data_IF_325803154948
#
_entry.id   IF_325803154948
#
_cell.length_a   1.000
_cell.length_b   1.000
_cell.length_c   1.000
_cell.angle_alpha   90.00
_cell.angle_beta   90.00
_cell.angle_gamma   90.00
#
_symmetry.space_group_name_H-M   'P 1'
#
loop_
_entity.id
_entity.type
_entity.pdbx_description
1 polymer ?
#
# COMPACT_ATOMS: atom_id res chain seq x y z
N UNK A 1 10.54 -29.00 0.54
CA UNK A 1 9.49 -27.84 0.06
C UNK A 1 9.51 -28.48 -1.25
N UNK A 2 7.70 -28.73 -1.24
CA UNK A 2 7.30 -28.41 -3.14
C UNK A 2 7.62 -26.99 -3.90
N UNK A 3 8.57 -27.39 -5.11
CA UNK A 3 8.69 -26.08 -5.63
C UNK A 3 7.96 -24.98 -6.61
N UNK A 4 7.73 -23.84 -5.87
CA UNK A 4 6.87 -22.87 -6.08
C UNK A 4 7.34 -22.75 -8.18
N UNK A 5 6.04 -22.90 -8.62
CA UNK A 5 5.77 -23.14 -10.08
C UNK A 5 5.67 -21.19 -10.66
N UNK A 6 4.95 -20.95 -9.68
CA UNK A 6 4.61 -19.35 -10.12
C UNK A 6 5.84 -18.32 -9.92
N UNK A 7 6.90 -18.84 -9.42
CA UNK A 7 8.02 -17.95 -9.33
C UNK A 7 8.19 -16.35 -10.34
N UNK A 8 8.37 -16.76 -11.51
CA UNK A 8 7.63 -16.20 -12.87
C UNK A 8 6.90 -14.75 -12.59
N UNK A 9 5.93 -14.92 -11.89
CA UNK A 9 4.77 -14.18 -11.96
C UNK A 9 5.28 -12.75 -10.70
N UNK A 10 6.19 -12.98 -10.31
CA UNK A 10 6.55 -11.86 -9.60
C UNK A 10 7.95 -11.44 -9.58
N UNK A 11 8.81 -11.46 -10.42
CA UNK A 11 9.90 -11.09 -11.36
C UNK A 11 9.78 -9.95 -11.79
N UNK A 12 10.70 -9.44 -11.09
CA UNK A 12 10.85 -7.52 -11.85
C UNK A 12 10.31 -6.80 -10.94
N UNK A 13 9.89 -7.51 -9.87
CA UNK A 13 9.39 -6.18 -8.63
C UNK A 13 10.60 -5.08 -8.35
N UNK A 14 10.06 -4.16 -8.42
CA UNK A 14 10.57 -3.12 -7.42
C UNK A 14 11.08 -3.46 -6.56
N UNK A 15 12.58 -2.27 -5.91
CA UNK A 15 12.88 -2.34 -4.40
C UNK A 15 11.70 -2.26 -3.57
N UNK A 16 11.45 -3.40 -2.59
CA UNK A 16 10.85 -3.29 -0.79
C UNK A 16 11.08 -2.36 -0.44
N UNK A 17 10.54 -1.49 0.34
CA UNK A 17 11.07 -1.23 1.88
C UNK A 17 9.72 -2.07 2.83
N UNK A 18 9.97 -2.55 3.83
CA UNK A 18 8.86 -3.60 4.56
C UNK A 18 8.98 -2.45 6.13
N UNK A 19 8.26 -1.86 6.39
CA UNK A 19 7.68 -1.03 7.52
C UNK A 19 7.23 -2.34 8.67
N UNK A 20 7.97 -2.38 10.05
CA UNK A 20 7.99 -3.48 10.65
C UNK A 20 8.60 -3.18 12.35
N UNK A 21 8.03 -3.01 13.31
CA UNK A 21 8.13 -2.60 14.88
C UNK A 21 8.91 -3.53 15.19
N UNK A 22 10.28 -3.08 15.96
CA UNK A 22 11.59 -4.28 16.01
C UNK A 22 11.26 -5.09 16.98
N UNK A 23 10.31 -5.22 17.59
CA UNK A 23 9.75 -6.00 18.61
C UNK A 23 8.56 -7.10 17.93
N UNK A 24 8.51 -7.01 16.85
CA UNK A 24 7.97 -8.24 16.01
C UNK A 24 8.87 -9.12 14.91
N UNK A 25 8.89 -9.73 16.09
CA UNK A 25 10.34 -10.89 15.14
C UNK A 25 9.30 -11.59 14.27
N UNK A 26 7.87 -12.28 14.66
CA UNK A 26 7.26 -13.15 14.02
C UNK A 26 6.48 -12.48 12.78
N UNK A 27 6.23 -10.99 12.86
CA UNK A 27 5.71 -10.34 11.40
C UNK A 27 6.66 -10.30 10.48
N UNK A 28 7.83 -9.54 11.13
CA UNK A 28 9.44 -9.57 10.12
C UNK A 28 9.79 -11.10 9.68
N UNK A 29 9.70 -12.31 10.52
CA UNK A 29 9.81 -13.42 10.00
C UNK A 29 8.91 -14.10 8.90
N UNK A 30 7.60 -13.90 9.13
CA UNK A 30 6.49 -13.91 8.09
C UNK A 30 6.71 -13.15 6.66
N UNK A 31 7.08 -12.13 6.52
CA UNK A 31 7.45 -11.42 5.21
C UNK A 31 9.09 -12.20 4.87
N UNK A 32 9.73 -12.33 5.40
CA UNK A 32 11.30 -13.14 5.10
C UNK A 32 10.74 -14.40 4.50
N UNK A 33 10.05 -15.77 5.35
CA UNK A 33 9.60 -16.21 4.65
C UNK A 33 8.21 -16.58 3.56
N UNK A 34 8.07 -15.46 2.92
CA UNK A 34 7.14 -14.95 1.32
C UNK A 34 8.12 -14.72 1.05
N UNK A 35 9.33 -13.56 1.14
CA UNK A 35 9.98 -14.02 0.21
C UNK A 35 11.63 -14.79 -0.53
N UNK A 36 11.46 -15.53 0.70
CA UNK A 36 12.05 -16.74 0.45
C UNK A 36 11.40 -17.43 -0.40
N UNK A 37 10.11 -17.68 0.02
CA UNK A 37 9.36 -18.82 -1.24
C UNK A 37 8.99 -17.86 -2.56
N UNK A 38 8.99 -16.94 -2.59
CA UNK A 38 9.00 -16.04 -3.61
C UNK A 38 9.62 -15.90 -4.41
N UNK A 39 11.50 -16.30 -3.90
CA UNK A 39 12.85 -15.47 -4.92
C UNK A 39 12.83 -14.49 -5.10
N UNK A 40 12.51 -13.32 -3.93
CA UNK A 40 12.58 -12.09 -3.60
C UNK A 40 13.60 -11.41 -3.17
N UNK A 41 14.37 -10.82 -3.47
CA UNK A 41 15.70 -10.55 -2.82
C UNK A 41 16.09 -9.26 -2.76
N UNK A 42 15.27 -8.14 -3.17
CA UNK A 42 15.21 -6.92 -3.66
C UNK A 42 14.31 -6.03 -2.14
N UNK A 43 14.77 -6.30 -1.23
CA UNK A 43 14.16 -5.98 0.07
C UNK A 43 15.14 -5.35 1.23
N UNK A 44 14.49 -4.25 2.03
CA UNK A 44 14.57 -3.86 2.97
C UNK A 44 13.98 -4.05 4.19
N UNK A 45 14.54 -4.19 5.64
CA UNK A 45 13.38 -3.80 6.65
C UNK A 45 13.64 -2.58 7.37
N UNK A 46 12.58 -1.92 7.31
CA UNK A 46 12.41 -0.68 7.53
C UNK A 46 12.10 -0.69 9.31
N UNK A 47 12.79 -0.32 10.03
CA UNK A 47 12.23 -0.02 12.13
C UNK A 47 11.64 0.73 11.72
N UNK A 48 10.01 0.92 12.28
CA UNK A 48 9.12 1.69 12.66
C UNK A 48 9.32 2.44 13.70
N UNK A 49 8.73 3.83 13.80
CA UNK A 49 8.54 4.04 14.98
C UNK A 49 7.40 4.04 15.77
N UNK A 50 8.03 3.56 16.68
CA UNK A 50 6.61 2.59 17.70
C UNK A 50 5.25 3.98 18.32
N UNK A 51 4.27 3.91 18.19
CA UNK A 51 3.45 4.93 18.81
C UNK A 51 2.07 4.11 20.02
N UNK A 52 3.18 2.99 20.43
CA UNK A 52 2.14 1.88 21.21
C UNK A 52 1.51 2.91 22.52
N UNK A 53 0.79 2.80 22.97
CA UNK A 53 0.70 2.96 24.55
C UNK A 53 0.64 4.77 24.72
N UNK A 54 1.78 4.74 25.64
CA UNK A 54 1.79 6.42 26.57
C UNK A 54 3.24 6.77 25.49
N UNK A 55 3.72 6.45 24.65
CA UNK A 55 5.08 6.57 23.58
C UNK A 55 4.86 7.98 23.17
N UNK A 56 5.64 8.79 23.43
CA UNK A 56 5.56 10.59 23.12
C UNK A 56 6.21 10.42 21.54
N UNK A 57 6.00 10.79 20.46
CA UNK A 57 6.87 11.01 19.46
C UNK A 57 6.61 12.34 19.18
N UNK A 58 6.88 12.82 19.74
CA UNK A 58 7.24 14.89 19.80
C UNK A 58 8.26 15.33 19.20
N UNK A 59 9.36 13.97 20.10
CA UNK A 59 10.33 14.62 19.71
C UNK A 59 11.18 14.59 18.01
N UNK A 60 10.14 13.83 17.23
CA UNK A 60 10.59 13.07 15.92
C UNK A 60 9.87 14.06 15.26
N UNK A 61 8.99 14.97 15.65
CA UNK A 61 7.93 16.11 15.35
C UNK A 61 8.93 17.41 15.05
N UNK A 62 8.19 17.76 13.75
CA UNK A 62 8.72 19.37 13.63
C UNK A 62 7.32 20.20 13.48
N UNK A 63 7.20 21.03 14.38
CA UNK A 63 5.99 21.65 14.54
C UNK A 63 4.83 21.27 15.87
N UNK A 64 3.46 21.57 15.44
CA UNK A 64 2.53 21.19 16.62
C UNK A 64 2.59 19.54 16.39
N UNK A 65 2.43 19.36 17.18
CA UNK A 65 1.50 17.80 17.36
C UNK A 65 -0.18 17.89 16.45
N UNK A 66 -0.07 16.80 15.78
CA UNK A 66 -1.13 16.70 15.19
C UNK A 66 -2.23 16.72 15.67
N UNK A 67 -3.02 17.30 15.27
CA UNK A 67 -4.82 16.93 16.23
C UNK A 67 -5.31 16.13 15.60
N UNK A 68 -5.95 15.56 16.53
CA UNK A 68 -6.97 14.19 16.41
C UNK A 68 -6.37 12.98 15.43
N UNK A 69 -5.27 13.11 15.67
CA UNK A 69 -4.56 11.85 15.58
C UNK A 69 -3.86 10.95 16.98
N UNK A 70 -4.19 10.16 17.03
CA UNK A 70 -3.36 8.83 17.46
C UNK A 70 -1.99 8.74 17.98
N UNK A 71 -0.90 8.47 18.93
CA UNK A 71 0.17 8.27 18.74
C UNK A 71 0.64 7.08 17.68
N UNK A 72 -0.22 6.35 17.60
CA UNK A 72 0.05 4.86 16.09
C UNK A 72 -0.04 5.40 15.63
N UNK A 73 -1.33 6.35 14.74
CA UNK A 73 -1.31 6.70 13.61
C UNK A 73 -0.03 7.47 13.05
N UNK A 74 0.47 8.10 14.40
CA UNK A 74 1.48 9.51 14.14
C UNK A 74 3.00 8.50 13.54
N UNK A 75 3.18 7.45 14.63
CA UNK A 75 4.04 6.46 14.19
C UNK A 75 3.70 5.57 13.04
N UNK A 76 2.98 5.23 12.66
CA UNK A 76 2.52 4.65 11.45
C UNK A 76 3.23 5.61 9.79
N UNK A 77 2.52 7.34 9.96
CA UNK A 77 2.86 7.52 9.07
C UNK A 77 4.17 8.14 8.94
N UNK A 78 4.90 8.01 10.46
CA UNK A 78 6.27 8.78 9.85
C UNK A 78 7.33 7.64 9.55
N UNK A 79 7.14 6.46 9.83
CA UNK A 79 7.34 5.21 9.48
C UNK A 79 7.24 4.81 7.69
N UNK A 80 5.98 5.17 7.46
CA UNK A 80 5.94 5.47 6.20
C UNK A 80 6.69 6.53 5.16
N UNK A 81 7.36 7.43 5.72
CA UNK A 81 7.96 8.69 5.39
C UNK A 81 9.42 8.30 5.81
N UNK A 82 9.88 7.49 6.68
CA UNK A 82 11.41 7.03 6.93
C UNK A 82 11.47 6.06 5.74
N UNK A 83 10.36 4.93 5.35
CA UNK A 83 10.77 4.28 4.15
C UNK A 83 10.82 4.33 2.91
N UNK A 84 10.07 5.80 2.92
CA UNK A 84 10.29 6.73 1.54
C UNK A 84 11.54 7.35 1.11
N UNK A 85 11.97 8.21 2.78
CA UNK A 85 13.29 8.74 2.21
C UNK A 85 14.45 7.72 1.98
N UNK A 86 14.38 6.37 2.92
CA UNK A 86 15.47 5.45 2.78
C UNK A 86 15.59 4.63 0.84
N UNK A 87 14.20 4.69 0.37
CA UNK A 87 13.36 4.81 -0.95
C UNK A 87 14.79 5.62 -1.44
N UNK A 88 14.96 6.97 -1.15
CA UNK A 88 14.86 8.25 -2.33
C UNK A 88 16.90 8.27 -1.81
N UNK A 89 17.53 7.16 -0.99
CA UNK A 89 18.58 6.87 -1.50
C UNK A 89 19.47 6.24 -2.44
N UNK A 90 18.52 5.00 -3.30
CA UNK A 90 18.68 4.54 -4.15
C UNK A 90 18.49 5.24 -5.48
N UNK A 91 18.54 5.15 -7.08
CA UNK A 91 18.42 5.48 -8.07
C UNK A 91 17.04 4.63 -8.64
N UNK A 92 16.74 4.14 -7.99
CA UNK A 92 15.33 3.22 -8.49
C UNK A 92 14.00 4.21 -8.86
N UNK A 93 13.39 4.14 -10.21
CA UNK A 93 12.38 4.66 -10.42
C UNK A 93 11.64 5.22 -9.85
N UNK A 94 10.95 4.02 -9.04
CA UNK A 94 9.99 3.23 -8.07
C UNK A 94 9.86 2.69 -7.08
N UNK A 95 9.58 2.42 -6.03
CA UNK A 95 9.74 1.20 -5.19
C UNK A 95 8.23 0.84 -4.81
N UNK A 96 8.02 -0.37 -3.72
CA UNK A 96 7.46 -1.12 -3.48
C UNK A 96 7.48 -0.55 -1.40
N UNK A 97 6.21 -0.07 -0.97
CA UNK A 97 6.48 0.03 0.43
C UNK A 97 5.45 -0.97 1.11
N UNK A 98 5.99 -1.93 2.27
CA UNK A 98 4.70 -2.76 2.74
C UNK A 98 4.62 -2.47 3.88
N UNK A 99 3.92 -3.03 4.71
CA UNK A 99 3.52 -3.21 6.01
C UNK A 99 4.04 -4.61 6.46
N UNK A 100 4.52 -5.32 7.31
CA UNK A 100 4.98 -6.12 7.97
C UNK A 100 3.82 -7.45 7.85
N UNK A 101 2.44 -7.15 7.51
CA UNK A 101 1.10 -7.96 7.35
C UNK A 101 1.20 -8.29 5.99
N UNK A 102 1.75 -7.64 5.07
CA UNK A 102 1.27 -7.51 3.57
C UNK A 102 1.60 -9.27 3.05
N UNK A 103 0.57 -9.75 2.46
CA UNK A 103 0.26 -11.21 1.57
C UNK A 103 0.36 -10.84 0.23
N UNK A 104 1.14 -11.52 -0.42
CA UNK A 104 1.44 -11.52 -1.88
C UNK A 104 1.00 -12.62 -1.83
N UNK A 105 0.71 -14.00 -1.65
CA UNK A 105 0.60 -14.88 -2.11
C UNK A 105 -0.72 -15.21 -2.64
N UNK A 106 -1.40 -14.22 -3.18
CA UNK A 106 -2.50 -13.70 -4.13
C UNK A 106 -1.70 -13.91 -5.84
N UNK A 107 -0.81 -14.01 -5.71
CA UNK A 107 -0.16 -14.10 -6.67
C UNK A 107 0.20 -15.45 -7.71
N UNK A 108 -0.53 -16.65 -6.91
CA UNK A 108 -0.73 -17.75 -7.24
C UNK A 108 -1.66 -17.79 -8.24
N UNK A 109 -2.76 -16.54 -7.81
CA UNK A 109 -4.05 -16.63 -8.88
C UNK A 109 -3.95 -15.80 -10.18
N UNK A 110 -3.09 -15.15 -10.39
CA UNK A 110 -2.52 -14.22 -10.86
C UNK A 110 -2.63 -15.11 -12.61
N UNK A 111 -3.19 -15.04 -13.92
CA UNK A 111 -3.33 -15.15 -14.84
C UNK A 111 -2.00 -13.94 -16.34
N UNK A 112 -1.07 -13.31 -15.09
CA UNK A 112 -0.82 -12.38 -15.39
C UNK A 112 1.04 -12.45 -14.91
N UNK A 113 1.90 -11.89 -15.24
CA UNK A 113 2.94 -11.39 -14.75
C UNK A 113 2.91 -10.27 -14.03
N UNK A 114 3.76 -9.84 -13.47
CA UNK A 114 4.29 -8.29 -12.44
C UNK A 114 4.39 -7.53 -13.24
N UNK A 115 5.18 -7.73 -14.51
CA UNK A 115 6.17 -7.06 -15.61
C UNK A 115 4.89 -6.64 -16.99
N UNK A 116 3.77 -7.67 -16.61
CA UNK A 116 2.61 -7.68 -18.05
C UNK A 116 1.37 -6.48 -17.10
N UNK A 117 1.64 -6.53 -15.45
CA UNK A 117 0.63 -5.72 -14.86
C UNK A 117 1.32 -3.92 -15.09
N UNK A 118 2.91 -4.12 -14.92
CA UNK A 118 3.28 -2.99 -14.78
C UNK A 118 3.62 -2.25 -16.48
N UNK A 119 3.15 -3.14 -17.14
CA UNK A 119 3.22 -2.36 -18.63
C UNK A 119 2.01 -1.73 -19.00
N UNK A 120 1.09 -2.41 -18.17
CA UNK A 120 -0.35 -1.48 -18.54
C UNK A 120 -0.96 -0.60 -17.28
N UNK A 121 -0.12 -0.31 -16.78
CA UNK A 121 -0.61 0.96 -15.65
C UNK A 121 -0.68 2.34 -16.16
N UNK A 122 -1.33 2.95 -15.58
CA UNK A 122 -1.62 4.59 -16.21
C UNK A 122 -0.44 5.16 -16.19
N UNK A 123 -0.03 5.66 -17.10
CA UNK A 123 2.12 6.18 -17.21
C UNK A 123 1.79 7.50 -16.58
N UNK A 124 0.51 8.26 -15.75
CA UNK A 124 0.99 9.09 -15.02
C UNK A 124 0.49 9.33 -13.61
N UNK A 125 0.64 7.67 -13.28
CA UNK A 125 0.55 7.73 -11.71
C UNK A 125 1.88 8.16 -10.57
N UNK A 126 0.90 8.51 -9.62
CA UNK A 126 2.00 9.01 -8.27
C UNK A 126 2.72 7.97 -8.05
N UNK A 127 1.11 7.01 -7.35
CA UNK A 127 1.30 6.06 -6.39
C UNK A 127 0.08 4.64 -7.16
N UNK A 128 0.03 3.72 -6.74
CA UNK A 128 -0.74 2.91 -7.11
C UNK A 128 -0.85 1.93 -5.70
N UNK A 129 -1.68 1.98 -5.31
CA UNK A 129 -2.44 1.01 -4.07
C UNK A 129 -2.75 -0.19 -4.56
N UNK A 130 -2.21 -1.28 -3.80
CA UNK A 130 -2.12 -2.44 -3.85
C UNK A 130 -2.61 -3.70 -3.23
N UNK A 131 -2.58 -2.49 -2.40
CA UNK A 131 -3.45 -3.79 -0.48
C UNK A 131 -4.58 -2.84 -0.42
N UNK A 132 -6.14 -3.16 -0.54
CA UNK A 132 -7.19 -2.35 -0.05
C UNK A 132 -7.77 -2.71 0.98
N UNK A 133 -8.60 -2.26 1.61
CA UNK A 133 -9.93 -2.29 2.60
C UNK A 133 -11.27 -1.50 2.65
N UNK A 134 -12.07 -1.84 1.86
CA UNK A 134 -12.97 -1.13 1.51
C UNK A 134 -14.31 -1.90 2.24
N UNK A 135 -15.05 -1.25 3.10
CA UNK A 135 -15.98 -1.64 3.89
C UNK A 135 -17.20 -1.95 2.63
N UNK A 136 -17.15 -1.31 1.86
CA UNK A 136 -18.55 -0.69 1.17
C UNK A 136 -19.02 -1.33 -0.27
N UNK A 137 -17.68 -1.13 -0.43
CA UNK A 137 -17.59 -2.02 -2.13
C UNK A 137 -16.19 -2.34 -2.42
N UNK A 138 -15.74 -3.74 -2.95
CA UNK A 138 -14.44 -3.62 -3.43
C UNK A 138 -14.46 -3.53 -5.13
N UNK A 139 -13.58 -2.63 -5.14
CA UNK A 139 -13.59 -3.10 -6.87
C UNK A 139 -11.90 -3.61 -7.43
N UNK A 140 -12.24 -4.62 -8.00
CA UNK A 140 -11.10 -5.36 -8.45
C UNK A 140 -10.68 -5.20 -10.00
N UNK A 141 -11.13 -3.98 -10.07
CA UNK A 141 -10.57 -3.19 -11.79
C UNK A 141 -9.49 -1.93 -11.20
N UNK A 142 -8.37 -1.59 -12.24
CA UNK A 142 -8.17 -0.68 -11.92
C UNK A 142 -8.50 0.62 -12.11
N UNK A 143 -8.69 1.45 -10.77
CA UNK A 143 -9.27 2.64 -10.77
C UNK A 143 -8.68 3.70 -10.15
N UNK A 144 -9.20 5.01 -10.39
CA UNK A 144 -9.06 6.30 -9.20
C UNK A 144 -9.35 5.76 -7.91
N UNK A 145 -8.26 5.87 -6.60
CA UNK A 145 -8.26 5.47 -5.39
C UNK A 145 -9.59 6.41 -5.10
N UNK A 146 -11.01 5.77 -4.44
CA UNK A 146 -11.85 6.58 -3.55
C UNK A 146 -11.13 6.71 -2.55
N UNK A 147 -12.20 7.67 -1.65
CA UNK A 147 -12.05 8.12 -0.59
C UNK A 147 -11.87 6.73 0.80
N UNK A 148 -12.23 5.78 0.30
CA UNK A 148 -13.21 4.79 1.12
C UNK A 148 -11.88 3.30 0.91
N UNK A 149 -11.05 3.58 -0.18
CA UNK A 149 -10.29 2.81 -0.28
C UNK A 149 -9.03 2.60 0.81
N UNK A 150 -9.62 2.12 1.45
CA UNK A 150 -7.76 2.50 2.78
C UNK A 150 -6.99 1.60 2.64
N UNK A 151 -6.02 1.15 3.42
CA UNK A 151 -4.74 0.12 4.01
C UNK A 151 -3.67 1.21 3.27
N UNK A 152 -2.47 1.25 3.68
CA UNK A 152 -0.71 1.42 3.37
C UNK A 152 -0.37 -0.50 3.43
N UNK A 153 -1.22 -1.22 3.55
CA UNK A 153 0.00 -2.53 3.98
C UNK A 153 0.49 -2.82 2.22
N UNK A 154 0.32 -2.27 1.16
CA UNK A 154 1.24 -2.15 0.47
C UNK A 154 0.95 -0.88 -0.92
N UNK A 155 1.94 -0.32 -1.08
CA UNK A 155 1.70 0.29 -2.41
C UNK A 155 2.89 0.58 -3.25
N UNK A 156 2.60 1.00 -4.61
CA UNK A 156 4.06 1.20 -5.28
C UNK A 156 4.06 2.92 -5.33
N UNK A 157 5.06 3.52 -5.11
CA UNK A 157 5.50 4.73 -5.20
C UNK A 157 6.30 5.33 -6.36
N UNK A 158 6.12 6.42 -7.25
CA UNK A 158 7.44 6.79 -7.85
C UNK A 158 8.11 7.79 -7.04
N UNK A 159 9.69 7.96 -7.94
CA UNK A 159 9.96 8.21 -7.49
C UNK A 159 9.89 9.96 -7.23
N UNK A 160 9.20 10.63 -8.29
CA UNK A 160 8.98 12.07 -8.24
C UNK A 160 8.10 12.23 -7.02
N UNK A 161 6.76 11.40 -6.70
CA UNK A 161 5.69 11.33 -5.93
C UNK A 161 6.50 11.40 -4.16
N UNK A 162 7.79 10.44 -3.91
CA UNK A 162 8.55 10.15 -3.00
C UNK A 162 8.76 11.79 -2.76
N UNK A 163 9.66 12.41 -3.45
CA UNK A 163 10.50 13.74 -3.22
C UNK A 163 9.91 14.93 -2.98
N UNK A 164 8.47 14.75 -3.81
CA UNK A 164 7.55 15.64 -3.24
C UNK A 164 7.12 15.49 -1.76
N UNK A 165 6.99 14.11 -1.37
CA UNK A 165 6.01 13.78 0.03
C UNK A 165 7.33 14.53 0.98
N UNK A 166 8.67 13.58 0.58
CA UNK A 166 9.95 14.50 1.79
C UNK A 166 9.79 15.85 1.55
N UNK A 167 9.77 16.54 0.57
CA UNK A 167 10.27 18.02 0.53
C UNK A 167 8.50 18.69 1.41
N UNK A 168 7.78 18.54 1.38
CA UNK A 168 6.83 18.77 2.07
C UNK A 168 6.71 18.29 3.61
N UNK A 169 7.05 16.54 3.59
CA UNK A 169 6.53 16.54 5.23
C UNK A 169 7.86 16.31 6.05
N UNK A 170 8.97 16.13 5.58
CA UNK A 170 10.41 15.84 6.31
C UNK A 170 11.18 16.74 6.21
N UNK A 171 12.11 17.07 7.61
CA UNK A 171 12.76 18.65 7.92
C UNK A 171 14.03 17.97 8.58
N UNK A 172 15.02 17.51 7.70
CA UNK A 172 16.25 16.23 8.40
C UNK A 172 15.71 15.37 9.18
N UNK A 173 15.80 15.29 10.51
CA UNK A 173 15.18 13.80 10.65
C UNK A 173 13.88 14.23 11.37
N UNK A 174 13.75 15.16 11.47
CA UNK A 174 12.00 15.28 12.27
C UNK A 174 10.89 15.31 11.14
N UNK A 175 9.64 14.90 10.78
CA UNK A 175 8.51 15.15 10.28
C UNK A 175 7.77 16.08 10.67
N UNK A 176 7.31 16.74 9.44
CA UNK A 176 5.97 17.76 9.53
C UNK A 176 4.85 17.24 9.19
N UNK A 177 4.04 17.48 10.22
CA UNK A 177 2.62 16.69 9.63
C UNK A 177 1.23 17.94 10.16
N UNK A 178 1.55 19.06 10.98
CA UNK A 178 1.11 19.85 12.01
C UNK A 178 -0.30 20.67 10.56
N UNK A 179 -0.14 20.37 9.27
CA UNK A 179 -0.89 21.11 8.25
C UNK A 179 -1.03 20.74 7.09
N UNK A 180 -2.09 20.77 5.98
CA UNK A 180 -2.38 20.97 4.67
C UNK A 180 -2.56 19.31 3.87
N UNK A 181 -2.72 18.70 4.66
CA UNK A 181 -3.17 17.39 4.72
C UNK A 181 -4.79 17.66 5.46
N UNK A 182 -5.61 16.82 4.37
CA UNK A 182 -7.01 16.32 4.54
C UNK A 182 -7.49 15.12 3.87
N UNK A 183 -8.48 14.68 4.74
CA UNK A 183 -9.02 15.20 5.74
C UNK A 183 -8.02 15.34 7.20
N UNK A 184 -7.11 14.36 7.29
CA UNK A 184 -6.58 13.71 8.53
C UNK A 184 -4.86 14.09 7.76
N UNK A 185 -3.97 13.83 8.68
CA UNK A 185 -2.18 13.58 8.50
C UNK A 185 -1.81 12.12 8.51
N UNK A 186 -3.02 11.34 8.50
CA UNK A 186 -2.95 9.75 9.18
C UNK A 186 -2.35 9.09 7.29
N UNK A 187 -1.15 8.16 7.40
CA UNK A 187 -0.40 7.68 6.23
C UNK A 187 -1.64 7.27 4.77
N UNK A 188 -2.24 7.14 4.96
CA UNK A 188 -3.48 7.04 3.65
C UNK A 188 -3.83 8.33 3.31
N UNK A 189 -4.35 8.91 3.54
CA UNK A 189 -4.37 10.39 3.32
C UNK A 189 -3.22 11.12 2.44
N UNK A 190 -2.19 11.15 3.66
CA UNK A 190 -0.93 12.11 3.40
C UNK A 190 -0.17 11.64 1.96
N UNK A 191 -0.23 9.92 1.75
CA UNK A 191 0.66 9.16 0.58
C UNK A 191 -0.25 9.95 -0.54
N UNK A 192 -1.46 9.20 -0.20
CA UNK A 192 -2.61 8.89 -1.67
C UNK A 192 -3.08 10.52 -2.29
N UNK A 193 -3.63 11.13 -1.43
CA UNK A 193 -4.13 12.55 -1.17
C UNK A 193 -3.63 13.65 -2.19
N UNK A 194 -1.98 13.39 -2.36
CA UNK A 194 -1.51 14.42 -2.78
C UNK A 194 -0.90 14.11 -4.20
N UNK A 195 -1.30 12.92 -4.59
CA UNK A 195 -0.96 12.67 -6.14
C UNK A 195 -1.66 12.12 -6.77
N UNK A 196 -1.61 11.37 -8.23
CA UNK A 196 -2.56 10.59 -8.79
C UNK A 196 -2.29 9.16 -8.40
N UNK A 197 -3.47 9.04 -7.48
CA UNK A 197 -3.49 7.62 -6.84
C UNK A 197 -4.51 7.07 -7.55
N UNK A 198 -3.96 5.49 -8.28
CA UNK A 198 -4.74 4.72 -8.71
C UNK A 198 -4.75 3.34 -7.71
N UNK A 199 -5.84 2.81 -7.51
CA UNK A 199 -6.11 1.67 -6.72
C UNK A 199 -6.39 0.18 -7.65
N UNK A 200 -5.71 -0.90 -7.27
CA UNK A 200 -6.30 -2.30 -7.81
C UNK A 200 -5.54 -3.38 -6.63
N UNK A 201 -6.20 -4.45 -6.07
CA UNK A 201 -6.09 -5.07 -5.24
C UNK A 201 -5.11 -6.45 -5.53
N UNK A 202 -3.88 -6.04 -5.99
CA UNK A 202 -3.26 -7.10 -6.31
C UNK A 202 -2.98 -8.16 -5.01
N UNK A 203 -2.46 -7.51 -3.70
CA UNK A 203 -1.95 -8.02 -2.77
C UNK A 203 -3.24 -8.16 -0.91
N UNK A 204 -2.97 -8.96 -0.75
CA UNK A 204 -3.99 -8.73 1.04
C UNK A 204 -3.14 -8.76 1.48
N UNK A 205 -3.69 -8.90 3.12
CA UNK A 205 -2.81 -8.35 3.87
C UNK A 205 -3.33 -9.57 5.23
N UNK A 206 -2.58 -9.84 6.14
CA UNK A 206 -2.64 -11.02 7.12
C UNK A 206 -3.51 -10.64 8.32
N UNK A 207 -4.70 -11.09 8.01
CA UNK A 207 -5.61 -10.74 9.38
C UNK A 207 -5.35 -11.08 10.94
N UNK A 208 -4.48 -12.86 10.37
CA UNK A 208 -4.43 -13.44 11.94
C UNK A 208 -3.06 -12.76 12.77
N UNK A 209 -1.84 -11.85 12.09
CA UNK A 209 -1.14 -10.81 12.96
C UNK A 209 -1.76 -9.97 13.46
N UNK A 210 -3.17 -9.75 13.56
CA UNK A 210 -3.67 -8.50 13.85
C UNK A 210 -3.29 -7.40 13.65
N UNK A 211 -3.66 -5.69 14.16
CA UNK A 211 -3.42 -4.56 14.22
C UNK A 211 -2.76 -3.99 15.51
N UNK A 212 -1.93 -3.41 15.26
CA UNK A 212 -1.30 -2.38 16.76
C UNK A 212 -1.72 -1.58 16.61
N UNK A 213 -2.86 -0.59 15.62
CA UNK A 213 -3.05 0.59 15.54
C UNK A 213 -4.66 0.62 15.71
N UNK A 214 -5.61 -0.45 15.35
CA UNK A 214 -7.22 -0.30 15.35
C UNK A 214 -7.55 -1.85 15.37
N UNK A 215 -7.24 -2.11 16.99
CA UNK A 215 -7.90 -3.17 17.46
C UNK A 215 -9.49 -3.78 16.79
N UNK A 216 -10.18 -2.65 17.21
CA UNK A 216 -11.81 -2.68 16.83
C UNK A 216 -12.63 -2.66 15.28
N UNK A 217 -11.24 -2.58 14.59
CA UNK A 217 -12.04 -2.56 13.05
C UNK A 217 -11.79 -3.95 12.43
N UNK A 218 -10.74 -4.35 12.75
CA UNK A 218 -10.33 -5.90 12.30
C UNK A 218 -11.85 -6.39 12.17
N UNK A 219 -12.71 -6.96 12.76
CA UNK A 219 -13.47 -7.72 12.72
C UNK A 219 -14.75 -6.55 11.88
N UNK A 220 -14.82 -5.59 11.68
CA UNK A 220 -16.10 -4.70 11.49
C UNK A 220 -16.16 -4.80 9.93
N UNK A 221 -14.57 -3.73 9.33
CA UNK A 221 -13.86 -3.63 8.02
C UNK A 221 -13.20 -4.74 7.23
N UNK A 222 -12.08 -5.19 7.90
CA UNK A 222 -11.01 -5.91 7.62
C UNK A 222 -11.54 -7.44 7.08
N UNK A 223 -11.91 -7.70 7.98
CA UNK A 223 -12.03 -9.42 7.84
C UNK A 223 -13.19 -9.81 6.75
N UNK A 224 -14.17 -8.50 6.23
CA UNK A 224 -15.12 -8.58 4.95
C UNK A 224 -14.66 -7.84 3.89
N UNK A 225 -13.61 -7.43 4.22
CA UNK A 225 -13.07 -7.29 2.53
C UNK A 225 -11.60 -7.73 2.28
N UNK A 226 -10.71 -8.16 3.09
CA UNK A 226 -10.15 -9.63 3.08
C UNK A 226 -10.92 -11.01 2.93
N UNK A 227 -12.18 -11.69 3.09
CA UNK A 227 -12.34 -12.52 2.76
C UNK A 227 -13.17 -12.45 1.02
N UNK A 228 -14.07 -11.36 0.91
CA UNK A 228 -14.34 -11.22 -0.65
C UNK A 228 -12.84 -10.89 -1.45
N UNK A 229 -11.81 -10.32 -1.05
CA UNK A 229 -10.89 -10.38 -2.11
C UNK A 229 -10.32 -11.56 -2.05
N UNK A 230 -10.11 -12.77 -0.92
CA UNK A 230 -9.83 -13.76 -1.26
C UNK A 230 -10.87 -14.51 -2.36
N UNK A 231 -11.95 -14.73 -1.65
CA UNK A 231 -13.04 -15.56 -2.35
C UNK A 231 -12.88 -15.13 -4.33
N UNK A 232 -12.72 -13.72 -4.14
CA UNK A 232 -11.69 -13.40 -5.70
C UNK A 232 -11.06 -14.18 -6.17
N UNK A 233 -9.85 -14.03 -5.51
CA UNK A 233 -8.41 -14.67 -5.87
C UNK A 233 -8.92 -15.91 -6.52
N UNK A 234 -9.32 -16.87 -4.94
CA UNK A 234 -9.47 -18.08 -5.48
C UNK A 234 -10.24 -18.89 -6.45
N UNK A 235 -11.58 -18.03 -6.50
CA UNK A 235 -12.27 -18.49 -7.30
C UNK A 235 -13.04 -17.94 -8.79
N UNK A 236 -12.89 -16.64 -8.95
CA UNK A 236 -13.28 -15.79 -9.90
C UNK A 236 -11.82 -15.73 -10.76
N UNK A 237 -10.81 -15.53 -10.61
CA UNK A 237 -9.74 -14.58 -10.79
C UNK A 237 -9.40 -15.53 -12.26
N UNK A 238 -9.90 -16.76 -12.44
CA UNK A 238 -9.00 -17.77 -13.73
C UNK A 238 -10.61 -17.23 -14.78
N UNK A 239 -11.71 -16.82 -14.93
CA UNK A 239 -12.55 -16.13 -15.74
C UNK A 239 -12.24 -14.78 -15.92
N UNK A 240 -11.53 -13.86 -15.38
CA UNK A 240 -10.98 -12.71 -15.67
C UNK A 240 -10.07 -12.50 -16.79
N UNK A 241 -10.63 -11.55 -17.63
CA UNK A 241 -10.02 -10.89 -18.83
C UNK A 241 -9.06 -9.70 -18.22
N UNK A 242 -7.72 -9.88 -18.09
CA UNK A 242 -6.31 -9.23 -17.33
C UNK A 242 -6.04 -8.29 -18.00
N UNK A 243 -6.34 -7.78 -19.52
CA UNK A 243 -6.37 -6.45 -20.48
C UNK A 243 -7.56 -5.81 -19.79
N UNK A 244 -8.66 -6.27 -19.83
CA UNK A 244 -9.79 -5.12 -19.21
C UNK A 244 -9.62 -5.11 -17.58
N UNK A 245 -8.94 -5.74 -16.63
CA UNK A 245 -8.87 -5.51 -15.34
C UNK A 245 -7.77 -3.96 -15.11
N UNK A 246 -6.73 -4.46 -15.76
CA UNK A 246 -5.91 -2.88 -16.01
C UNK A 246 -6.33 -1.97 -16.96
N UNK A 247 -7.09 -1.98 -17.56
CA UNK A 247 -7.62 -0.78 -18.66
C UNK A 247 -8.34 -0.11 -17.68
N UNK A 248 -7.44 0.97 -17.38
CA UNK A 248 -8.24 2.42 -16.64
C UNK A 248 -8.87 2.81 -18.00
N UNK A 249 -10.72 3.04 -17.71
CA UNK A 249 -11.00 3.98 -18.55
C UNK A 249 -11.99 5.32 -17.56
N UNK A 250 -11.39 6.54 -17.74
CA UNK A 250 -11.99 7.57 -16.40
C UNK A 250 -13.53 7.70 -16.94
N UNK A 251 -13.87 7.30 -18.46
CA UNK A 251 -15.31 7.42 -18.20
C UNK A 251 -15.77 6.27 -18.20
N UNK A 252 -15.34 5.08 -17.62
CA UNK A 252 -15.95 3.78 -17.34
C UNK A 252 -17.33 4.29 -16.53
N UNK A 253 -18.81 4.15 -16.86
CA UNK A 253 -19.99 4.51 -15.99
C UNK A 253 -20.15 5.75 -16.35
N UNK A 254 -19.64 6.84 -17.06
CA UNK A 254 -19.89 8.27 -17.23
C UNK A 254 -19.22 8.30 -18.17
N UNK A 255 -20.24 8.64 -19.71
CA UNK A 255 -19.83 9.25 -20.91
C UNK A 255 -19.80 10.86 -20.63
N UNK A 256 -18.75 11.51 -21.17
CA UNK A 256 -18.13 12.53 -21.18
C UNK A 256 -20.06 13.73 -21.50
N UNK A 257 -19.91 14.67 -20.78
CA UNK A 257 -21.00 15.65 -20.95
C UNK A 257 -21.17 15.78 -22.68
N UNK A 258 -22.57 15.76 -23.10
CA UNK A 258 -22.17 15.58 -24.74
C UNK A 258 -22.48 14.47 -25.64
N UNK A 259 -22.45 13.50 -24.84
CA UNK A 259 -21.84 11.95 -25.04
C UNK A 259 -23.29 10.96 -25.04
N UNK A 260 -24.26 11.62 -24.51
CA UNK A 260 -25.37 11.44 -24.15
C UNK A 260 -25.52 9.84 -25.29
N UNK A 261 -26.34 9.20 -25.29
CA UNK A 261 -26.13 8.24 -26.35
C UNK A 261 -27.84 8.49 -26.56
N UNK A 262 -27.85 9.37 -28.26
CA UNK A 262 -28.99 9.82 -28.52
C UNK A 262 -29.04 8.37 -28.98
#
# INVERSE_FOLDING_TARGET
MEKNKALHKLKGLPPIYVINLDDKEDRWKYMEDQFRYWEVEDYQRVSAYDGRGDNDLGEILKGRYPDQMSSGEVGCVTSHLKAIKMFLETDAPCALIMEDDCDISTAFHWGFTWKEFYAKIPYDYDVIQLAIINPAQITVQMHRRFVNDFSTACYMITRHHAEKLVKLHCRGDKYKLDQGVKPRAVADDLIYNSGNTFAIPLFLYKIALGSDIHDIHIDVFHKSSHDGLWQFWRNQSTDVKWDEMFDYNPYAGRLPPGFENK
#
